data_IF_857953853131
#
_entry.id   IF_857953853131
#
_cell.length_a   1.000
_cell.length_b   1.000
_cell.length_c   1.000
_cell.angle_alpha   90.00
_cell.angle_beta   90.00
_cell.angle_gamma   90.00
#
_symmetry.space_group_name_H-M   'P 1'
#
loop_
_entity.id
_entity.type
_entity.pdbx_description
1 polymer ?
#
# COMPACT_ATOMS: atom_id res chain seq x y z
N UNK A 1 25.39 17.06 12.99
CA UNK A 1 24.48 16.29 13.30
C UNK A 1 22.70 16.57 12.31
N UNK A 2 23.03 17.70 12.69
CA UNK A 2 21.39 18.90 11.80
C UNK A 2 21.66 18.53 10.32
N UNK A 3 22.84 18.30 9.85
CA UNK A 3 22.99 18.19 8.16
C UNK A 3 22.61 16.91 7.74
N UNK A 4 22.81 15.46 8.64
CA UNK A 4 22.90 14.67 8.04
C UNK A 4 21.03 14.57 8.55
N UNK A 5 20.79 14.63 9.98
CA UNK A 5 18.79 14.36 9.56
C UNK A 5 18.08 15.18 8.86
N UNK A 6 19.14 16.41 8.06
CA UNK A 6 18.32 17.06 6.87
C UNK A 6 18.19 16.65 5.63
N UNK A 7 19.86 15.65 5.02
CA UNK A 7 20.17 15.00 4.13
C UNK A 7 18.98 13.40 4.61
N UNK A 8 18.83 12.75 5.36
CA UNK A 8 18.13 11.53 5.69
C UNK A 8 16.63 11.87 5.68
N UNK A 9 15.89 13.54 6.26
CA UNK A 9 14.87 13.38 5.58
C UNK A 9 14.46 13.45 4.43
N UNK A 10 14.99 14.33 3.84
CA UNK A 10 15.03 14.61 2.68
C UNK A 10 15.10 13.24 1.64
N UNK A 11 15.88 12.43 1.60
CA UNK A 11 16.04 11.05 1.03
C UNK A 11 14.61 10.55 0.98
N UNK A 12 14.23 10.08 2.34
CA UNK A 12 12.95 9.66 2.85
C UNK A 12 11.52 10.53 2.09
N UNK A 13 11.73 11.57 2.21
CA UNK A 13 10.28 12.40 1.17
C UNK A 13 10.80 11.98 -0.26
N UNK A 14 11.90 12.20 -0.29
CA UNK A 14 11.95 11.19 -2.01
C UNK A 14 11.83 10.40 -2.29
N UNK A 15 12.14 9.32 -1.41
CA UNK A 15 11.65 7.82 -1.50
C UNK A 15 10.19 7.70 -1.47
N UNK A 16 9.35 8.23 -0.24
CA UNK A 16 8.03 8.48 -0.13
C UNK A 16 7.31 9.01 -1.54
N UNK A 17 7.66 10.13 -2.25
CA UNK A 17 7.63 10.68 -3.56
C UNK A 17 7.61 9.53 -4.88
N UNK A 18 8.36 9.00 -4.78
CA UNK A 18 8.88 8.16 -5.77
C UNK A 18 7.96 6.82 -5.28
N UNK A 19 7.60 6.35 -3.78
CA UNK A 19 7.26 5.22 -3.60
C UNK A 19 5.43 5.11 -3.88
N UNK A 20 4.96 6.97 -4.00
CA UNK A 20 3.30 7.21 -4.70
C UNK A 20 3.33 6.81 -6.30
N UNK A 21 5.04 6.33 -6.81
CA UNK A 21 4.36 6.26 -8.28
C UNK A 21 4.53 4.80 -8.34
N UNK A 22 5.45 4.24 -7.61
CA UNK A 22 5.93 2.94 -7.66
C UNK A 22 4.64 2.33 -6.51
N UNK A 23 3.86 1.20 -6.33
CA UNK A 23 3.09 0.42 -5.18
C UNK A 23 4.47 -0.33 -4.83
N UNK A 24 5.29 0.10 -4.46
CA UNK A 24 6.06 -0.76 -3.83
C UNK A 24 7.06 -0.08 -2.49
N UNK A 25 6.47 0.77 -2.29
CA UNK A 25 7.11 1.69 -1.21
C UNK A 25 5.84 2.31 -0.54
N UNK A 26 6.23 2.01 0.80
CA UNK A 26 4.97 3.27 1.72
C UNK A 26 4.67 4.26 1.63
N UNK A 27 4.70 4.56 0.22
CA UNK A 27 4.78 6.17 0.03
C UNK A 27 4.45 7.32 0.84
N UNK A 28 3.21 7.35 1.41
CA UNK A 28 2.77 8.12 2.61
C UNK A 28 3.64 7.86 3.96
N UNK A 29 3.67 7.01 4.56
CA UNK A 29 4.94 6.82 5.57
C UNK A 29 6.13 6.84 5.31
N UNK A 30 6.53 7.06 4.36
CA UNK A 30 8.30 7.55 4.15
C UNK A 30 7.94 8.77 3.77
N UNK A 31 7.38 9.26 3.35
CA UNK A 31 7.12 10.64 3.33
C UNK A 31 6.89 11.82 4.81
N UNK A 32 6.04 11.53 4.76
CA UNK A 32 5.44 11.58 6.79
C UNK A 32 7.17 11.26 7.25
N UNK A 33 7.68 10.33 7.33
CA UNK A 33 8.90 10.06 7.98
C UNK A 33 10.45 10.83 8.28
N UNK A 34 10.36 11.17 6.46
CA UNK A 34 11.02 11.97 6.28
C UNK A 34 10.44 13.39 7.20
N UNK A 35 9.47 14.29 7.09
CA UNK A 35 9.38 15.36 7.55
C UNK A 35 9.33 15.22 9.05
N UNK A 36 9.19 14.21 9.85
CA UNK A 36 9.03 14.25 11.00
C UNK A 36 10.90 13.90 11.53
N UNK A 37 11.63 13.36 10.78
CA UNK A 37 13.37 13.76 11.18
C UNK A 37 13.55 14.90 10.56
N UNK A 38 12.87 15.73 9.68
CA UNK A 38 13.46 17.28 9.84
C UNK A 38 13.16 17.74 10.87
N UNK A 39 12.06 17.82 11.49
CA UNK A 39 11.47 18.47 12.71
C UNK A 39 12.71 18.70 13.90
N UNK A 40 13.35 17.25 14.01
CA UNK A 40 14.50 17.31 14.98
C UNK A 40 15.52 18.41 14.40
N UNK A 41 15.71 18.69 13.16
CA UNK A 41 16.81 20.04 12.81
C UNK A 41 16.67 21.08 13.32
N UNK A 42 17.71 21.64 13.79
CA UNK A 42 17.70 23.29 14.04
C UNK A 42 17.24 24.29 12.83
N UNK A 43 17.47 23.61 11.57
CA UNK A 43 16.88 24.25 10.40
C UNK A 43 15.45 24.41 9.92
N UNK A 44 14.75 23.20 10.34
CA UNK A 44 13.19 23.40 10.26
C UNK A 44 12.71 23.52 11.29
N UNK A 45 11.23 23.79 11.64
CA UNK A 45 10.63 23.93 13.22
C UNK A 45 8.91 24.01 12.80
N UNK A 46 8.94 22.58 12.42
CA UNK A 46 7.31 22.50 12.20
C UNK A 46 6.75 22.47 13.33
N UNK A 47 5.24 22.50 13.35
CA UNK A 47 4.28 23.20 14.20
C UNK A 47 3.30 21.74 14.73
N UNK A 48 3.46 21.00 15.58
CA UNK A 48 3.12 19.80 15.89
C UNK A 48 1.87 19.29 15.52
N UNK A 49 0.71 20.48 15.62
CA UNK A 49 -0.70 20.23 15.14
C UNK A 49 -0.04 19.86 13.36
N UNK A 50 0.48 20.24 12.60
CA UNK A 50 1.08 20.07 11.23
C UNK A 50 1.41 18.50 10.93
N UNK A 51 1.88 17.98 11.95
CA UNK A 51 2.87 16.69 12.19
C UNK A 51 1.63 15.81 12.58
N UNK A 52 1.13 16.07 13.12
CA UNK A 52 -0.56 15.32 13.55
C UNK A 52 -1.26 15.18 12.41
N UNK A 53 -1.75 16.37 11.91
CA UNK A 53 -2.78 16.23 10.66
C UNK A 53 -1.93 15.14 9.18
N UNK A 54 -1.22 15.39 8.89
CA UNK A 54 -0.15 15.04 8.14
C UNK A 54 0.25 13.37 8.35
N UNK A 55 -0.20 12.86 9.51
CA UNK A 55 0.26 11.27 9.85
C UNK A 55 -0.54 10.83 10.11
N UNK A 56 -2.29 11.61 9.93
CA UNK A 56 -3.43 11.28 10.57
C UNK A 56 -3.28 10.61 8.70
N UNK A 57 -3.25 11.62 7.66
CA UNK A 57 -3.60 11.97 6.03
C UNK A 57 -2.75 10.36 5.80
N UNK A 58 -1.91 10.19 6.40
CA UNK A 58 -0.13 9.37 5.70
C UNK A 58 -1.11 7.68 6.18
N UNK A 59 -1.73 7.74 7.66
CA UNK A 59 -2.34 6.52 7.78
C UNK A 59 -3.49 6.09 6.92
N UNK A 60 -4.22 6.88 6.85
CA UNK A 60 -5.77 6.99 6.22
C UNK A 60 -5.68 6.66 5.12
N UNK A 61 -4.35 6.85 4.64
CA UNK A 61 -4.29 6.42 2.79
C UNK A 61 -3.54 5.20 2.55
N UNK A 62 -2.74 5.08 3.53
CA UNK A 62 -2.09 3.40 3.85
C UNK A 62 -3.41 2.42 4.40
N UNK A 63 -4.25 2.94 5.13
CA UNK A 63 -5.14 1.83 5.36
C UNK A 63 -5.74 1.88 3.90
N UNK A 64 -6.09 2.65 3.77
CA UNK A 64 -7.03 2.63 1.66
C UNK A 64 -5.94 1.53 0.86
N UNK A 65 -4.74 1.84 1.14
CA UNK A 65 -3.82 1.26 0.23
C UNK A 65 -4.08 -0.25 0.22
N UNK A 66 -4.42 -0.76 1.80
CA UNK A 66 -5.12 -2.09 2.12
C UNK A 66 -6.61 -2.79 1.70
N UNK A 67 -7.27 -1.97 1.75
CA UNK A 67 -8.67 -2.08 1.66
C UNK A 67 -8.86 -2.10 0.48
N UNK A 68 -8.40 -1.28 -0.82
CA UNK A 68 -9.13 -1.26 -2.14
C UNK A 68 -9.18 -2.78 -3.03
N UNK A 69 -8.04 -3.00 -2.99
CA UNK A 69 -7.88 -4.45 -3.36
C UNK A 69 -8.79 -5.17 -2.58
N UNK A 70 -8.64 -5.54 -1.49
CA UNK A 70 -10.08 -6.20 -0.97
C UNK A 70 -11.29 -6.06 -1.24
N UNK A 71 -11.88 -4.82 -1.26
CA UNK A 71 -12.80 -4.31 -1.77
C UNK A 71 -13.02 -4.41 -3.37
N UNK A 72 -11.94 -4.41 -3.68
CA UNK A 72 -12.45 -4.72 -5.68
C UNK A 72 -12.74 -6.70 -6.01
N UNK A 73 -12.00 -7.30 -5.02
CA UNK A 73 -12.33 -8.71 -4.88
C UNK A 73 -14.49 -9.12 -4.26
N UNK A 74 -14.45 -8.34 -3.54
CA UNK A 74 -15.67 -8.78 -2.68
C UNK A 74 -16.65 -7.79 -3.86
N UNK A 75 -16.29 -6.91 -4.61
CA UNK A 75 -17.67 -6.08 -5.60
C UNK A 75 -17.81 -7.14 -6.87
N UNK A 76 -16.95 -7.65 -7.31
CA UNK A 76 -16.78 -8.84 -8.60
C UNK A 76 -17.04 -10.34 -7.79
N UNK A 77 -17.96 -10.12 -6.47
CA UNK A 77 -18.61 -11.80 -6.04
C UNK A 77 -17.54 -12.57 -5.58
N UNK A 78 -16.64 -12.32 -4.96
CA UNK A 78 -15.42 -12.67 -4.58
C UNK A 78 -16.08 -13.12 -2.89
N UNK A 79 -15.32 -14.52 -2.92
CA UNK A 79 -16.13 -15.43 -1.39
C UNK A 79 -15.32 -14.51 -0.17
N UNK A 80 -15.60 -14.71 1.39
CA UNK A 80 -14.35 -14.23 2.07
C UNK A 80 -13.35 -15.38 1.86
N UNK A 81 -12.77 -16.30 1.30
CA UNK A 81 -11.85 -16.85 1.52
C UNK A 81 -11.27 -16.31 0.39
N UNK A 82 -11.57 -15.65 -0.86
CA UNK A 82 -10.97 -14.50 -1.67
C UNK A 82 -10.34 -13.61 -0.87
N UNK A 83 -11.01 -12.62 -0.06
CA UNK A 83 -10.86 -11.54 0.41
C UNK A 83 -9.56 -12.22 1.38
N UNK A 84 -9.87 -12.96 2.30
CA UNK A 84 -8.41 -13.56 3.06
C UNK A 84 -7.31 -13.39 2.28
N UNK A 85 -7.63 -14.41 1.25
CA UNK A 85 -6.64 -14.86 0.21
C UNK A 85 -5.45 -13.45 -0.64
N UNK A 86 -6.14 -12.61 -1.01
CA UNK A 86 -5.79 -11.30 -1.43
C UNK A 86 -5.25 -10.78 -0.11
N UNK A 87 -6.04 -10.37 1.46
CA UNK A 87 -4.92 -9.81 2.24
C UNK A 87 -3.66 -10.29 2.79
N UNK A 88 -3.55 -11.45 2.60
CA UNK A 88 -2.56 -12.42 2.75
C UNK A 88 -1.79 -12.19 2.13
N UNK A 89 -1.85 -12.19 0.83
CA UNK A 89 -1.26 -11.93 -0.91
C UNK A 89 -0.52 -11.06 -1.12
N UNK A 90 -0.94 -9.97 -0.17
CA UNK A 90 -0.45 -8.80 -0.46
C UNK A 90 0.88 -8.86 0.70
N UNK A 91 0.58 -9.68 1.75
CA UNK A 91 1.93 -9.30 3.00
C UNK A 91 2.94 -10.67 2.34
N UNK A 92 2.47 -11.88 2.12
CA UNK A 92 3.28 -12.62 1.11
C UNK A 92 3.99 -12.35 -0.17
N UNK A 93 3.40 -11.39 -1.18
CA UNK A 93 3.84 -11.30 -2.27
C UNK A 93 4.86 -10.40 -2.10
N UNK A 94 4.96 -9.34 -1.00
CA UNK A 94 5.48 -8.20 -0.87
C UNK A 94 7.09 -9.17 0.01
N UNK A 95 7.01 -10.19 0.71
CA UNK A 95 8.01 -11.03 1.54
C UNK A 95 8.72 -11.59 0.17
N UNK A 96 8.03 -12.18 -0.41
CA UNK A 96 8.52 -13.35 -1.40
C UNK A 96 8.75 -12.97 -3.36
N UNK A 97 8.13 -12.37 -3.47
CA UNK A 97 8.38 -11.01 -4.91
C UNK A 97 8.90 -9.59 -4.68
N UNK A 98 8.90 -9.07 -3.50
CA UNK A 98 9.31 -8.00 -3.35
C UNK A 98 8.18 -6.73 -3.67
N UNK A 99 8.44 -5.99 -4.89
CA UNK A 99 7.54 -4.76 -5.15
C UNK A 99 6.55 -5.53 -5.97
N UNK A 100 7.39 -6.35 -7.14
CA UNK A 100 6.33 -6.83 -7.98
C UNK A 100 5.18 -7.85 -7.05
N UNK A 101 5.32 -8.35 -5.43
CA UNK A 101 4.11 -9.10 -5.02
C UNK A 101 2.97 -8.13 -4.55
N UNK A 102 3.09 -6.54 -4.58
CA UNK A 102 2.38 -5.92 -4.02
C UNK A 102 1.26 -5.76 -5.09
N UNK A 103 1.42 -6.38 -6.27
CA UNK A 103 0.58 -6.18 -7.62
C UNK A 103 0.42 -7.37 -7.68
N UNK A 104 0.91 -8.84 -7.79
CA UNK A 104 1.11 -10.09 -8.22
C UNK A 104 0.28 -10.88 -6.69
N UNK A 105 0.49 -10.31 -5.84
CA UNK A 105 0.31 -11.26 -4.60
C UNK A 105 -1.08 -11.17 -4.07
N UNK A 106 -2.16 -10.20 -4.06
CA UNK A 106 -3.25 -9.78 -3.70
C UNK A 106 -4.10 -10.59 -4.84
N UNK A 107 -3.58 -10.36 -6.57
CA UNK A 107 -4.26 -11.55 -7.37
C UNK A 107 -4.07 -13.25 -7.11
N UNK A 108 -2.68 -13.45 -7.09
CA UNK A 108 -2.11 -15.09 -6.57
C UNK A 108 -3.17 -15.32 -5.71
N UNK A 109 -2.84 -14.45 -4.45
CA UNK A 109 -3.86 -14.80 -3.23
C UNK A 109 -5.30 -15.09 -3.14
N UNK A 110 -5.91 -14.02 -3.90
CA UNK A 110 -7.20 -14.40 -4.31
C UNK A 110 -7.78 -15.63 -5.39
N UNK A 111 -6.84 -15.60 -6.30
CA UNK A 111 -7.40 -16.26 -6.53
C UNK A 111 -6.86 -18.07 -6.01
N UNK A 112 -6.20 -18.14 -5.43
CA UNK A 112 -6.47 -19.36 -4.35
C UNK A 112 -7.21 -19.06 -3.82
N UNK A 113 -7.29 -18.32 -2.73
CA UNK A 113 -8.29 -18.45 -1.55
C UNK A 113 -9.86 -18.35 -2.33
N UNK A 114 -10.30 -18.47 -3.87
CA UNK A 114 -11.42 -18.02 -4.22
C UNK A 114 -11.48 -19.71 -4.89
N UNK A 115 -10.47 -20.01 -4.93
CA UNK A 115 -10.25 -21.85 -5.12
C UNK A 115 -11.00 -22.28 -4.87
N UNK A 116 -9.80 -22.51 -3.22
CA UNK A 116 -10.41 -23.40 -2.21
C UNK A 116 -12.18 -23.17 -1.60
N UNK A 117 -12.44 -21.99 -1.99
CA UNK A 117 -14.02 -21.43 -1.62
C UNK A 117 -15.11 -22.11 -2.11
N UNK A 118 -14.60 -21.71 -3.54
CA UNK A 118 -15.73 -22.18 -5.18
C UNK A 118 -15.09 -23.40 -5.66
N UNK A 119 -13.80 -24.16 -5.25
CA UNK A 119 -13.87 -25.17 -6.00
C UNK A 119 -13.66 -25.05 -7.46
N UNK A 120 -13.90 -23.83 -8.52
CA UNK A 120 -13.86 -23.65 -9.77
C UNK A 120 -13.42 -22.32 -10.04
N UNK A 121 -12.59 -22.97 -11.03
CA UNK A 121 -11.58 -21.85 -11.46
C UNK A 121 -12.19 -20.63 -12.37
N UNK A 122 -12.90 -20.76 -13.19
CA UNK A 122 -13.49 -19.89 -13.93
C UNK A 122 -14.67 -19.25 -12.73
N UNK A 123 -15.20 -19.59 -11.93
CA UNK A 123 -15.79 -18.87 -10.92
C UNK A 123 -15.08 -18.09 -10.04
N UNK A 124 -13.64 -17.95 -9.83
CA UNK A 124 -12.30 -17.70 -9.07
C UNK A 124 -11.77 -16.50 -9.65
N UNK A 125 -11.43 -16.83 -10.97
CA UNK A 125 -10.81 -15.69 -12.01
C UNK A 125 -11.46 -14.46 -11.87
N UNK A 126 -12.78 -14.30 -11.88
CA UNK A 126 -13.85 -12.66 -11.87
C UNK A 126 -12.84 -11.73 -10.70
N UNK A 127 -13.02 -12.32 -9.31
CA UNK A 127 -12.92 -12.05 -8.33
C UNK A 127 -11.68 -11.51 -8.44
N UNK A 128 -10.77 -12.57 -8.42
CA UNK A 128 -9.31 -12.48 -8.54
C UNK A 128 -8.88 -11.02 -9.33
N UNK A 129 -9.71 -10.95 -10.61
CA UNK A 129 -9.31 -9.88 -11.52
C UNK A 129 -10.07 -8.25 -10.87
N UNK A 130 -10.85 -8.61 -10.16
CA UNK A 130 -11.25 -7.58 -9.05
C UNK A 130 -9.83 -7.00 -7.91
N UNK A 131 -9.07 -7.73 -7.43
CA UNK A 131 -8.19 -7.20 -6.55
C UNK A 131 -7.16 -6.59 -7.50
N UNK A 132 -6.62 -7.02 -8.64
CA UNK A 132 -5.55 -6.34 -9.59
C UNK A 132 -6.42 -5.18 -10.27
N UNK A 133 -7.45 -5.16 -10.25
CA UNK A 133 -8.37 -4.02 -10.89
C UNK A 133 -8.09 -2.62 -9.33
N UNK A 134 -8.43 -2.99 -8.28
CA UNK A 134 -8.50 -2.48 -6.88
C UNK A 134 -7.13 -1.84 -6.97
N UNK A 135 -6.10 -2.59 -7.24
CA UNK A 135 -4.53 -2.15 -6.74
C UNK A 135 -3.84 -0.98 -8.25
N UNK A 136 -4.07 -1.42 -9.10
CA UNK A 136 -4.31 -0.81 -10.60
C UNK A 136 -5.14 0.55 -10.32
N UNK A 137 -6.06 0.93 -9.61
CA UNK A 137 -7.06 2.06 -9.82
C UNK A 137 -6.51 2.68 -8.23
N UNK A 138 -5.68 2.05 -7.63
CA UNK A 138 -5.45 3.17 -6.31
C UNK A 138 -3.97 3.60 -7.05
N UNK A 139 -3.44 3.01 -7.46
CA UNK A 139 -1.92 3.53 -8.37
C UNK A 139 -2.53 4.59 -9.39
N UNK A 140 -3.97 4.80 -9.97
CA UNK A 140 -3.97 5.96 -10.69
C UNK A 140 -4.42 6.91 -9.83
N UNK A 141 -5.06 6.53 -8.63
CA UNK A 141 -5.31 7.43 -7.85
C UNK A 141 -4.03 8.24 -7.08
N UNK A 142 -2.92 7.75 -6.52
CA UNK A 142 -1.45 8.28 -6.04
C UNK A 142 -0.91 9.21 -7.31
N UNK A 143 -1.16 9.04 -8.56
CA UNK A 143 -0.60 9.74 -9.67
C UNK A 143 -1.45 11.69 -9.77
#
# INVERSE_FOLDING_TARGET
>A
MDILLVVAGLILCIVGLVGSFLPILPGPISSWSGLFLLNFSSYVNLENKFLIITFLIAISISILDYLIPILGVKKLGGTKGGQIGASLGVIFGLFFLGPLGLIAGPFIGSLTGEFISKKNLKDSIYPALGSLIGTLALSLIHI
#
